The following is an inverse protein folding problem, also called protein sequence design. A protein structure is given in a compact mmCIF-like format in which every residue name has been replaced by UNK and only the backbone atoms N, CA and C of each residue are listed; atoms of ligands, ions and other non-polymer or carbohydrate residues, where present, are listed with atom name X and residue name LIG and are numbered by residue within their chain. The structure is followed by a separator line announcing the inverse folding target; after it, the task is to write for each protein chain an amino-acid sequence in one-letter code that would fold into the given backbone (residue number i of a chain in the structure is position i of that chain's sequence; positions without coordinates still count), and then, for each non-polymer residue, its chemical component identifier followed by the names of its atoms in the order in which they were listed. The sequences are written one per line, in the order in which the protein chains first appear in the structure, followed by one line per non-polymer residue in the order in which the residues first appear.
data_IF_321267138270
#
_entry.id   IF_321267138270
#
_cell.length_a   1.000
_cell.length_b   1.000
_cell.length_c   1.000
_cell.angle_alpha   90.00
_cell.angle_beta   90.00
_cell.angle_gamma   90.00
#
_symmetry.space_group_name_H-M   'P 1'
#
loop_
_entity.id
_entity.type
_entity.pdbx_description
1 polymer ?
#
# COMPACT_ATOMS: atom_id res chain seq x y z
N UNK A 1 -16.10 -9.01 4.33
CA UNK A 1 -15.08 -8.42 3.83
C UNK A 1 -15.49 -6.74 4.10
N UNK A 2 -14.45 -6.08 4.96
CA UNK A 2 -14.73 -4.57 5.58
C UNK A 2 -15.27 -3.50 4.17
N UNK A 3 -16.17 -2.77 4.14
CA UNK A 3 -16.88 -1.83 2.95
C UNK A 3 -15.35 -1.56 2.35
N UNK A 4 -14.75 -0.88 2.94
CA UNK A 4 -13.72 0.10 2.39
C UNK A 4 -12.77 -1.00 1.72
N UNK A 5 -12.14 -1.87 2.24
CA UNK A 5 -11.62 -2.47 1.52
C UNK A 5 -12.11 -3.35 0.24
N UNK A 6 -13.56 -3.69 0.16
CA UNK A 6 -14.48 -4.32 -0.57
C UNK A 6 -14.37 -3.04 -1.70
N UNK A 7 -14.36 -1.63 -1.61
CA UNK A 7 -14.32 -0.64 -2.33
C UNK A 7 -12.87 -0.18 -2.92
N UNK A 8 -11.63 -0.85 -2.62
CA UNK A 8 -10.00 -0.68 -2.63
C UNK A 8 -10.19 -1.63 -3.52
N UNK A 9 -10.67 -3.02 -3.19
CA UNK A 9 -10.39 -4.08 -4.42
C UNK A 9 -11.39 -3.31 -5.30
N UNK A 10 -12.37 -3.51 -5.46
CA UNK A 10 -13.21 -3.33 -6.87
C UNK A 10 -12.57 -2.03 -7.57
N UNK A 11 -12.42 -1.25 -7.40
CA UNK A 11 -11.54 0.21 -7.45
C UNK A 11 -10.48 -0.39 -8.27
N UNK A 12 -9.40 -1.25 -7.93
CA UNK A 12 -8.33 -1.57 -8.24
C UNK A 12 -8.65 -2.68 -9.50
N UNK A 13 -9.42 -3.35 -9.57
CA UNK A 13 -9.82 -4.38 -10.55
C UNK A 13 -10.17 -3.35 -11.58
N UNK A 14 -11.00 -2.06 -11.29
CA UNK A 14 -11.33 -1.72 -12.75
C UNK A 14 -10.53 -0.69 -13.67
N UNK A 15 -9.24 -0.84 -13.06
CA UNK A 15 -8.15 -0.68 -14.05
C UNK A 15 -7.03 -1.67 -15.10
N UNK A 16 -7.54 -2.89 -14.85
CA UNK A 16 -7.15 -4.30 -14.91
C UNK A 16 -7.19 -3.64 -16.91
N UNK A 17 -8.63 -3.37 -17.28
CA UNK A 17 -9.35 -3.45 -18.42
C UNK A 17 -8.26 -2.21 -19.32
N UNK A 18 -7.42 -0.84 -18.79
CA UNK A 18 -6.65 0.12 -19.12
C UNK A 18 -5.28 -0.09 -19.03
N UNK A 19 -5.14 -0.51 -17.40
CA UNK A 19 -3.91 -0.27 -16.69
C UNK A 19 -3.65 -1.41 -16.20
N UNK A 20 -3.44 -2.51 -16.88
CA UNK A 20 -2.91 -3.98 -15.94
C UNK A 20 -1.82 -3.81 -14.98
N UNK A 21 -0.89 -2.75 -15.25
CA UNK A 21 0.04 -2.98 -14.21
C UNK A 21 -0.03 -1.78 -13.04
N UNK A 22 -0.98 -1.04 -13.65
CA UNK A 22 -1.59 -0.05 -11.91
C UNK A 22 -1.90 -1.15 -11.26
N UNK A 23 -3.21 -2.10 -11.36
CA UNK A 23 -4.17 -2.98 -11.03
C UNK A 23 -2.76 -3.65 -10.24
N UNK A 24 -2.05 -4.51 -10.66
CA UNK A 24 -1.41 -5.01 -10.23
C UNK A 24 -0.48 -4.45 -9.13
N UNK A 25 -0.07 -3.34 -9.21
CA UNK A 25 0.70 -2.35 -8.29
C UNK A 25 -0.71 -2.13 -6.98
N UNK A 26 -1.51 -2.19 -7.53
CA UNK A 26 -2.18 -1.74 -6.51
C UNK A 26 -2.63 -2.85 -5.63
N UNK A 27 -2.49 -4.06 -5.55
CA UNK A 27 -2.88 -5.23 -5.05
C UNK A 27 -1.42 -5.98 -4.48
N UNK A 28 -0.29 -5.57 -5.11
CA UNK A 28 0.84 -6.50 -4.68
C UNK A 28 1.97 -5.02 -3.89
N UNK A 29 1.44 -4.07 -4.31
CA UNK A 29 2.36 -2.83 -3.69
C UNK A 29 1.36 -2.37 -2.20
N UNK A 30 0.13 -1.71 -2.47
CA UNK A 30 -0.63 -1.12 -1.63
C UNK A 30 -1.46 -2.07 -1.01
N UNK A 31 -2.08 -2.87 -1.01
CA UNK A 31 -2.84 -3.84 -0.42
C UNK A 31 -2.10 -4.88 0.08
N UNK A 32 -1.61 -5.80 -0.23
CA UNK A 32 -0.89 -7.08 0.37
C UNK A 32 0.38 -6.92 1.16
N UNK A 33 0.81 -5.51 1.07
CA UNK A 33 1.91 -5.10 1.52
C UNK A 33 1.25 -4.48 3.11
N UNK A 34 0.14 -4.32 3.49
CA UNK A 34 -0.57 -4.01 4.45
C UNK A 34 -0.77 -5.10 5.52
N UNK A 35 -1.56 -5.86 4.45
CA UNK A 35 -1.67 -7.46 5.03
C UNK A 35 -0.48 -7.53 6.01
N UNK A 36 1.08 -7.42 5.35
CA UNK A 36 2.27 -7.86 5.93
C UNK A 36 2.28 -6.84 7.15
N UNK A 37 2.39 -5.97 7.09
CA UNK A 37 2.25 -4.49 8.09
C UNK A 37 1.75 -4.99 9.68
N UNK A 38 -0.32 -5.55 9.29
CA UNK A 38 -1.15 -5.48 10.08
C UNK A 38 -0.49 -6.73 11.01
N UNK A 39 0.19 -8.12 9.77
CA UNK A 39 0.41 -9.43 10.52
C UNK A 39 1.71 -9.76 11.37
N UNK A 40 2.62 -8.69 11.22
CA UNK A 40 3.42 -8.24 11.33
C UNK A 40 3.46 -7.51 13.07
N UNK A 41 2.56 -6.56 13.06
CA UNK A 41 2.39 -5.59 14.59
C UNK A 41 1.66 -6.90 14.84
N UNK A 42 0.57 -7.85 15.07
CA UNK A 42 -0.31 -8.47 15.57
C UNK A 42 0.71 -9.40 16.37
N UNK A 43 1.63 -9.75 15.49
CA UNK A 43 2.64 -10.87 15.90
C UNK A 43 3.77 -9.85 17.09
N UNK A 44 3.83 -8.79 16.90
CA UNK A 44 4.45 -8.29 18.62
C UNK A 44 3.69 -8.33 19.77
N UNK A 45 2.22 -8.26 19.37
CA UNK A 45 1.50 -8.19 20.54
C UNK A 45 0.98 -9.87 21.29
N UNK A 46 0.85 -10.62 20.32
CA UNK A 46 0.27 -11.88 20.77
C UNK A 46 1.30 -12.73 20.23
N UNK A 47 1.60 -13.48 21.50
CA UNK A 47 2.72 -13.80 21.85
C UNK A 47 2.29 -15.54 21.58
N UNK A 48 0.91 -15.93 20.81
CA UNK A 48 0.56 -17.72 21.47
C UNK A 48 1.67 -18.20 19.90
N UNK A 49 2.22 -19.13 20.59
CA UNK A 49 3.10 -19.94 19.09
C UNK A 49 2.11 -20.48 18.30
N UNK A 50 0.90 -20.72 18.57
CA UNK A 50 -0.08 -21.57 17.61
C UNK A 50 0.06 -20.34 16.12
N UNK A 51 -0.66 -19.11 16.78
CA UNK A 51 -1.00 -17.91 16.26
C UNK A 51 0.54 -17.42 15.40
N UNK A 52 1.82 -17.90 15.73
CA UNK A 52 3.03 -17.82 15.42
C UNK A 52 3.20 -17.89 14.19
N UNK A 53 2.69 -18.95 14.28
CA UNK A 53 3.05 -20.49 13.54
C UNK A 53 2.39 -20.02 11.96
N UNK A 54 1.12 -19.68 12.54
CA UNK A 54 -0.16 -19.46 10.94
C UNK A 54 0.37 -18.00 10.72
N UNK A 55 0.78 -16.76 11.17
CA UNK A 55 1.05 -15.72 10.82
C UNK A 55 2.79 -15.99 9.73
N UNK A 56 3.95 -16.18 10.56
CA UNK A 56 4.90 -16.78 9.55
C UNK A 56 4.55 -17.53 7.90
N UNK A 57 3.46 -18.16 7.93
CA UNK A 57 2.66 -18.94 6.88
C UNK A 57 2.49 -18.02 6.15
N UNK A 58 1.74 -17.00 6.52
CA UNK A 58 1.05 -16.26 5.71
C UNK A 58 1.55 -15.14 5.38
N UNK A 59 2.49 -14.01 6.62
CA UNK A 59 3.69 -13.37 5.94
C UNK A 59 4.79 -13.66 4.92
N UNK A 60 5.16 -14.80 4.93
CA UNK A 60 5.34 -15.99 3.74
C UNK A 60 4.95 -15.78 2.21
N UNK A 61 3.86 -15.55 2.39
CA UNK A 61 2.86 -15.88 1.14
C UNK A 61 2.86 -14.49 0.63
N UNK A 62 2.46 -13.57 1.53
CA UNK A 62 2.10 -11.81 0.97
C UNK A 62 3.73 -11.73 0.56
N UNK A 63 5.18 -12.11 1.15
CA UNK A 63 5.94 -11.73 0.74
C UNK A 63 6.61 -11.62 -0.74
N UNK A 64 5.93 -13.23 -1.53
CA UNK A 64 6.37 -13.48 -2.51
C UNK A 64 5.09 -12.91 -3.20
N UNK A 65 3.95 -12.44 -2.91
CA UNK A 65 3.17 -11.32 -3.88
C UNK A 65 3.76 -9.83 -4.30
N UNK A 66 4.11 -9.62 -3.19
CA UNK A 66 5.23 -8.32 -2.71
C UNK A 66 6.09 -8.75 -3.91
N UNK A 67 6.80 -9.76 -3.47
CA UNK A 67 8.27 -10.08 -4.73
C UNK A 67 7.69 -10.05 -6.27
N UNK A 68 6.84 -10.44 -6.62
CA UNK A 68 6.58 -11.02 -7.94
C UNK A 68 5.63 -9.57 -8.07
N UNK A 69 5.35 -8.31 -7.60
CA UNK A 69 4.51 -7.15 -8.37
C UNK A 69 6.27 -6.30 -8.07
N UNK A 70 7.16 -6.21 -7.39
CA UNK A 70 8.66 -5.71 -7.27
C UNK A 70 9.26 -5.99 -8.60
N UNK A 71 9.45 -7.35 -9.18
CA UNK A 71 9.66 -7.93 -10.33
C UNK A 71 8.94 -7.54 -11.31
N UNK A 72 7.57 -7.49 -11.59
CA UNK A 72 7.47 -7.28 -12.94
C UNK A 72 6.62 -6.45 -13.58
N UNK A 73 6.45 -5.29 -12.29
CA UNK A 73 6.03 -3.90 -12.42
C UNK A 73 7.49 -2.88 -12.45
N UNK A 74 8.93 -3.70 -12.09
CA UNK A 74 9.99 -2.65 -12.80
C UNK A 74 10.05 -2.73 -13.88
N UNK A 75 9.73 -3.90 -14.85
CA UNK A 75 10.26 -3.77 -16.23
C UNK A 75 8.55 -3.11 -17.24
N UNK A 76 7.45 -2.93 -16.10
CA UNK A 76 6.24 -1.86 -16.83
C UNK A 76 6.83 -0.63 -16.61
N UNK A 77 6.76 -0.43 -15.66
CA UNK A 77 7.56 0.93 -15.46
C UNK A 77 8.24 1.80 -15.68
N UNK A 78 9.58 1.02 -17.04
CA UNK A 78 10.93 1.75 -17.04
C UNK A 78 10.55 1.99 -18.51
N UNK A 79 9.51 1.78 -19.12
CA UNK A 79 8.90 2.69 -20.53
C UNK A 79 7.67 3.35 -20.40
N UNK A 80 7.66 3.72 -19.62
CA UNK A 80 6.48 4.77 -19.25
C UNK A 80 6.75 6.12 -19.42
N UNK A 81 6.25 7.30 -20.07
CA UNK A 81 6.44 8.27 -20.01
C UNK A 81 6.00 8.76 -18.86
N UNK A 82 6.43 9.99 -18.47
CA UNK A 82 6.78 11.04 -16.97
C UNK A 82 5.11 11.44 -16.82
N UNK A 83 4.43 11.56 -17.47
CA UNK A 83 3.00 11.90 -17.67
C UNK A 83 1.98 10.62 -17.22
N UNK A 84 2.43 9.19 -17.43
CA UNK A 84 1.69 8.27 -17.23
C UNK A 84 1.68 7.79 -16.13
N UNK A 85 3.47 7.84 -15.54
CA UNK A 85 4.01 7.93 -14.38
C UNK A 85 3.61 8.49 -12.60
N UNK A 86 3.31 9.82 -13.22
CA UNK A 86 3.07 10.44 -12.36
C UNK A 86 1.47 10.16 -12.03
N UNK A 87 0.93 10.09 -13.14
CA UNK A 87 -1.12 9.75 -13.02
C UNK A 87 -1.07 8.35 -12.17
N UNK A 88 0.00 7.20 -12.39
CA UNK A 88 -0.24 6.30 -11.72
C UNK A 88 0.03 6.42 -10.43
N UNK A 89 1.04 6.86 -10.40
CA UNK A 89 1.54 7.62 -8.67
C UNK A 89 -0.02 7.94 -7.85
N UNK A 90 -0.23 8.76 -8.51
CA UNK A 90 -1.01 9.49 -8.01
C UNK A 90 -2.69 8.95 -7.95
N UNK A 91 -2.82 7.48 -8.71
CA UNK A 91 -3.86 7.22 -8.46
C UNK A 91 -3.73 5.82 -7.22
N UNK A 92 -2.38 5.15 -7.35
CA UNK A 92 -1.86 4.20 -5.81
C UNK A 92 -2.27 5.26 -4.74
N UNK A 93 -1.46 6.46 -4.94
CA UNK A 93 -1.73 7.29 -3.36
C UNK A 93 -3.07 7.58 -2.92
N UNK A 94 -4.35 8.05 -3.71
CA UNK A 94 -5.26 7.90 -3.78
C UNK A 94 -6.10 6.77 -3.25
N UNK A 95 -6.01 5.85 -4.03
CA UNK A 95 -6.23 4.60 -3.20
C UNK A 95 -6.21 3.75 -1.82
N UNK A 96 -4.74 4.43 -1.56
CA UNK A 96 -4.04 4.24 -0.64
C UNK A 96 -4.48 5.13 0.71
N UNK A 97 -4.75 6.37 0.42
CA UNK A 97 -5.35 7.23 1.57
C UNK A 97 -7.06 7.35 1.96
N UNK A 98 -7.82 6.48 0.64
CA UNK A 98 -9.03 6.43 1.21
C UNK A 98 -8.84 5.05 1.75
N UNK A 99 -8.24 4.21 1.59
CA UNK A 99 -8.17 2.75 2.17
C UNK A 99 -7.81 3.06 3.75
N UNK A 100 -6.96 3.80 3.61
CA UNK A 100 -6.24 3.91 5.32
C UNK A 100 -7.45 4.41 6.20
N UNK A 101 -8.00 5.87 5.40
CA UNK A 101 -8.83 6.84 6.18
C UNK A 101 -10.15 5.89 6.39
N UNK A 102 -10.42 5.06 5.33
CA UNK A 102 -12.16 4.40 5.47
C UNK A 102 -11.85 3.37 6.66
N UNK A 103 -10.68 2.54 6.89
CA UNK A 103 -10.09 1.83 8.14
C UNK A 103 -9.98 2.54 9.31
N UNK A 104 -9.69 3.75 8.91
CA UNK A 104 -9.40 4.48 10.26
C UNK A 104 -10.52 5.42 11.14
N UNK A 105 -11.27 5.50 10.24
CA UNK A 105 -12.72 6.16 10.70
C UNK A 105 -13.41 5.02 10.98
N UNK A 106 -13.67 3.68 10.71
CA UNK A 106 -13.96 2.65 11.21
C UNK A 106 -13.92 2.10 12.80
N UNK A 107 -12.09 2.57 12.93
CA UNK A 107 -11.87 2.12 14.42
C UNK A 107 -12.09 3.46 14.97
N UNK A 108 -13.03 3.40 15.67
CA UNK A 108 -14.10 3.95 16.53
C UNK A 108 -13.03 4.77 17.72
N UNK A 109 -12.11 5.45 17.61
CA UNK A 109 -11.52 6.07 18.82
C UNK A 109 -11.76 7.38 19.11
N UNK A 110 -12.68 7.47 20.58
CA UNK A 110 -13.07 8.57 21.18
C UNK A 110 -11.65 9.49 21.44
N UNK A 111 -10.21 8.97 21.63
CA UNK A 111 -9.40 9.68 21.96
C UNK A 111 -8.50 10.21 20.99
N UNK A 112 -7.95 11.73 21.13
CA UNK A 112 -6.98 12.42 20.42
C UNK A 112 -5.59 11.57 20.10
N UNK A 113 -4.85 10.94 21.14
CA UNK A 113 -3.78 10.52 21.06
C UNK A 113 -3.73 9.09 20.08
N UNK A 114 -5.24 8.24 19.91
CA UNK A 114 -5.34 7.31 18.93
C UNK A 114 -5.33 8.25 17.23
N UNK A 115 -6.14 9.11 17.35
CA UNK A 115 -6.35 9.62 16.44
C UNK A 115 -5.14 9.92 15.95
N UNK A 116 -4.12 10.56 16.29
CA UNK A 116 -2.38 11.05 15.87
C UNK A 116 -1.61 9.71 15.56
N UNK A 117 -2.19 9.00 15.93
CA UNK A 117 -0.82 7.67 16.19
C UNK A 117 -1.87 7.03 14.67
N UNK A 118 -3.14 6.85 14.54
CA UNK A 118 -3.50 6.51 12.75
C UNK A 118 -3.24 7.69 12.06
N UNK A 119 -3.39 9.10 12.31
CA UNK A 119 -2.80 9.92 10.65
C UNK A 119 -1.27 9.20 11.03
N UNK A 120 -0.59 9.34 12.09
CA UNK A 120 0.89 8.96 12.02
C UNK A 120 1.06 7.49 11.13
N UNK A 121 0.06 6.31 11.05
CA UNK A 121 -0.18 5.29 10.34
C UNK A 121 -0.60 5.43 8.65
N UNK A 122 -1.08 6.52 8.25
CA UNK A 122 -1.35 6.88 7.32
C UNK A 122 -0.27 7.12 6.43
N UNK A 123 0.17 8.05 7.26
CA UNK A 123 1.31 8.72 6.58
C UNK A 123 2.49 7.67 6.58
N UNK A 124 2.59 7.40 7.77
CA UNK A 124 4.21 5.65 7.52
C UNK A 124 4.06 4.97 7.02
N UNK A 125 2.56 4.68 6.53
CA UNK A 125 2.61 3.35 5.79
C UNK A 125 2.57 3.89 4.05
N UNK A 126 2.30 4.93 3.94
CA UNK A 126 2.35 5.76 2.58
C UNK A 126 4.13 6.14 2.26
N UNK A 127 4.55 6.19 3.28
CA UNK A 127 6.38 6.29 3.23
C UNK A 127 7.01 5.17 2.58
N UNK A 128 6.34 4.32 2.92
CA UNK A 128 6.65 2.83 3.23
C UNK A 128 6.41 2.10 1.23
N UNK A 129 4.89 2.68 1.24
CA UNK A 129 4.53 2.13 -0.08
C UNK A 129 5.91 3.49 -1.06
N UNK A 130 5.28 4.50 -0.87
CA UNK A 130 6.64 4.99 -2.18
C UNK A 130 7.65 5.27 -2.23
N UNK A 131 8.83 4.26 -1.33
CA UNK A 131 9.73 3.79 -1.38
C UNK A 131 9.95 2.48 -2.56
N UNK A 132 9.06 2.17 -2.14
CA UNK A 132 8.85 0.75 -3.28
C UNK A 132 8.68 1.11 -4.64
N UNK A 133 7.73 1.93 -4.90
CA UNK A 133 7.20 2.60 -5.75
C UNK A 133 8.07 3.33 -6.44
N UNK A 134 9.20 4.11 -5.66
CA UNK A 134 10.22 4.57 -6.22
C UNK A 134 11.60 3.68 -6.48
N UNK A 135 11.79 2.38 -5.75
CA UNK A 135 12.65 1.18 -5.84
C UNK A 135 12.27 0.69 -6.98
N UNK A 136 11.10 0.77 -7.63
CA UNK A 136 10.47 -0.27 -9.07
C UNK A 136 10.33 1.10 -10.10
N UNK A 137 10.80 2.39 -10.11
CA UNK A 137 11.26 2.54 -11.31
C UNK A 137 9.92 3.58 -11.48
N UNK A 138 8.84 3.30 -10.76
CA UNK A 138 7.18 4.17 -11.16
C UNK A 138 7.68 5.86 -11.13
N UNK A 139 8.37 6.19 -10.17
CA UNK A 139 8.53 7.92 -9.77
C UNK A 139 10.14 8.08 -9.31
N UNK A 140 10.55 9.06 -9.60
CA UNK A 140 11.94 9.10 -9.09
C UNK A 140 11.63 10.03 -8.04
N UNK A 141 12.20 10.57 -6.48
CA UNK A 141 12.38 10.94 -5.42
C UNK A 141 11.65 12.34 -5.35
N UNK A 142 12.35 13.21 -6.34
CA UNK A 142 11.75 14.57 -6.58
C UNK A 142 10.27 14.66 -6.74
N UNK A 143 10.02 13.77 -8.04
CA UNK A 143 8.86 14.06 -8.69
C UNK A 143 7.76 13.08 -7.27
N UNK A 144 8.30 12.32 -6.65
CA UNK A 144 7.59 12.15 -5.40
C UNK A 144 7.41 12.73 -4.21
N UNK A 145 8.46 13.51 -4.26
CA UNK A 145 8.34 14.50 -3.13
C UNK A 145 7.31 15.81 -3.50
N UNK A 146 7.16 16.48 -4.98
CA UNK A 146 6.69 17.15 -5.74
C UNK A 146 5.19 17.26 -5.56
N UNK A 147 4.41 15.35 -5.62
CA UNK A 147 3.37 15.36 -5.39
C UNK A 147 2.68 14.98 -4.42
N UNK A 148 3.61 14.77 -3.60
CA UNK A 148 3.48 14.57 -2.01
C UNK A 148 3.15 15.80 -1.59
N UNK A 149 3.82 16.54 -1.78
CA UNK A 149 4.02 18.04 -1.09
C UNK A 149 5.23 18.29 0.16
N UNK A 150 5.82 17.40 -0.09
CA UNK A 150 7.13 17.46 0.80
C UNK A 150 8.35 18.34 0.58
N UNK A 151 8.76 19.22 0.88
CA UNK A 151 9.45 19.96 0.30
C UNK A 151 11.05 19.25 0.18
N UNK A 152 12.16 19.91 -0.20
CA UNK A 152 13.42 18.93 -0.83
C UNK A 152 14.13 18.77 0.83
#
# INVERSE_FOLDING_TARGET
MHPTLKAAYETALSWGDGDPSLMVAAFTIILEAEAVFALKYLGRWLRCPKFQRINARICKDEARHLAFGRIYLKQQFEGLGAKKRIQAYRRLRGLWQDTAFGMADHFWFPNFLLRRRCRSWVETGWQDHRNILISIGLVDINEARQIDGTPP
#
